data_IF_000140739301
#
_entry.id   IF_000140739301
#
_cell.length_a   1.000
_cell.length_b   1.000
_cell.length_c   1.000
_cell.angle_alpha   90.00
_cell.angle_beta   90.00
_cell.angle_gamma   90.00
#
_symmetry.space_group_name_H-M   'P 1'
#
loop_
_entity.id
_entity.type
_entity.pdbx_description
1 polymer ?
#
# COMPACT_ATOMS: atom_id res chain seq x y z
N UNK A 1 1.21 4.19 20.27
CA UNK A 1 -0.04 3.53 20.84
C UNK A 1 -0.77 2.74 20.09
N UNK A 2 -1.25 3.29 18.83
CA UNK A 2 -2.00 2.16 17.96
C UNK A 2 -1.08 0.49 17.68
N UNK A 3 0.26 0.82 17.52
CA UNK A 3 1.01 -0.26 16.86
C UNK A 3 0.97 -1.32 18.26
N UNK A 4 1.36 -1.30 19.69
CA UNK A 4 1.18 -1.94 20.33
C UNK A 4 -0.26 -2.47 20.66
N UNK A 5 -1.47 -2.10 20.14
CA UNK A 5 -2.79 -2.87 20.59
C UNK A 5 -2.80 -3.52 19.68
N UNK A 6 -2.37 -3.42 18.52
CA UNK A 6 -2.23 -4.66 17.33
C UNK A 6 -1.64 -5.53 17.30
N UNK A 7 -0.47 -5.33 17.96
CA UNK A 7 0.68 -7.18 18.52
C UNK A 7 -0.23 -7.20 19.58
N UNK A 8 -0.70 -6.83 20.46
CA UNK A 8 -1.53 -7.64 21.71
C UNK A 8 -2.67 -8.24 21.28
N UNK A 9 -3.63 -8.07 20.17
CA UNK A 9 -4.99 -8.46 19.90
C UNK A 9 -4.06 -9.68 18.80
N UNK A 10 -3.10 -9.59 17.76
CA UNK A 10 -2.84 -10.69 17.11
C UNK A 10 -2.43 -11.77 17.99
N UNK A 11 -1.92 -11.91 18.52
CA UNK A 11 -1.57 -13.18 19.56
C UNK A 11 -2.09 -14.23 20.16
N UNK A 12 -3.22 -13.77 20.85
CA UNK A 12 -4.96 -14.60 21.22
C UNK A 12 -5.33 -15.25 19.79
N UNK A 13 -5.43 -14.35 18.93
CA UNK A 13 -5.99 -14.44 17.34
C UNK A 13 -5.13 -15.74 17.05
N UNK A 14 -3.80 -16.09 16.84
CA UNK A 14 -2.72 -16.75 16.32
C UNK A 14 -3.12 -17.86 17.58
N UNK A 15 -3.32 -17.71 19.17
CA UNK A 15 -3.38 -19.10 19.85
C UNK A 15 -4.87 -19.40 19.38
N UNK A 16 -5.98 -18.53 19.00
CA UNK A 16 -7.07 -19.21 18.42
C UNK A 16 -7.17 -20.12 17.62
N UNK A 17 -6.31 -19.57 16.26
CA UNK A 17 -6.26 -20.29 15.11
C UNK A 17 -5.32 -21.28 15.42
N UNK A 18 -3.90 -21.69 15.98
CA UNK A 18 -3.38 -22.60 16.44
C UNK A 18 -4.03 -23.93 17.43
N UNK A 19 -4.54 -23.05 18.13
CA UNK A 19 -5.74 -24.37 18.62
C UNK A 19 -6.60 -24.78 18.67
N UNK A 20 -7.26 -24.07 17.10
CA UNK A 20 -8.19 -24.65 16.78
C UNK A 20 -7.99 -25.63 15.28
N UNK A 21 -6.77 -25.52 14.77
CA UNK A 21 -6.28 -26.18 13.64
C UNK A 21 -5.78 -27.54 14.15
N UNK A 22 -4.94 -27.32 15.38
CA UNK A 22 -4.42 -28.38 15.64
C UNK A 22 -5.36 -29.30 16.93
N UNK A 23 -6.28 -28.71 17.67
CA UNK A 23 -7.20 -29.36 18.88
C UNK A 23 -8.52 -30.00 17.91
N UNK A 24 -9.30 -28.91 17.16
CA UNK A 24 -10.22 -29.70 16.54
C UNK A 24 -9.96 -30.02 14.88
N UNK A 25 -9.48 -29.65 13.71
CA UNK A 25 -9.33 -30.24 13.05
C UNK A 25 -8.49 -31.33 12.82
N UNK A 26 -7.51 -31.64 13.69
CA UNK A 26 -6.16 -32.90 13.64
C UNK A 26 -6.62 -34.02 13.22
N UNK A 27 -7.78 -35.10 14.37
CA UNK A 27 -8.14 -35.75 13.73
C UNK A 27 -8.40 -35.89 12.43
N UNK A 28 -9.25 -34.86 11.49
CA UNK A 28 -9.84 -34.88 10.15
C UNK A 28 -8.50 -34.70 9.04
N UNK A 29 -7.23 -34.10 9.72
CA UNK A 29 -6.44 -33.54 8.71
C UNK A 29 -5.49 -35.16 8.79
N UNK A 30 -4.94 -35.60 9.58
CA UNK A 30 -4.74 -36.83 10.18
C UNK A 30 -4.85 -38.26 9.21
N UNK A 31 -6.03 -37.91 9.11
CA UNK A 31 -7.11 -39.32 8.55
C UNK A 31 -7.08 -38.80 7.17
N UNK A 32 -7.72 -37.57 6.87
CA UNK A 32 -8.32 -37.38 4.91
C UNK A 32 -6.54 -36.50 4.35
N UNK A 33 -5.34 -36.17 4.59
CA UNK A 33 -4.32 -36.00 4.42
C UNK A 33 -3.76 -37.10 3.41
N UNK A 34 -3.47 -37.14 1.81
CA UNK A 34 -3.00 -37.55 1.09
C UNK A 34 -1.35 -37.49 0.86
N UNK A 35 -0.04 -37.70 0.97
CA UNK A 35 0.60 -37.57 0.72
C UNK A 35 1.21 -38.59 -0.04
N UNK A 36 1.40 -37.32 -1.70
CA UNK A 36 1.88 -37.76 -3.26
C UNK A 36 3.04 -38.78 -3.04
N UNK A 37 3.97 -38.72 -1.77
CA UNK A 37 4.91 -39.55 -1.11
C UNK A 37 4.74 -40.67 -0.42
N UNK A 38 5.33 -41.81 -0.51
CA UNK A 38 5.01 -42.86 0.12
C UNK A 38 5.95 -42.54 1.70
N UNK A 39 4.87 -42.37 2.97
CA UNK A 39 5.77 -41.83 3.87
C UNK A 39 5.46 -42.94 4.85
N UNK A 40 6.12 -44.09 6.08
CA UNK A 40 5.82 -45.26 6.61
C UNK A 40 4.76 -44.48 7.18
N UNK A 41 4.03 -45.44 8.08
CA UNK A 41 2.72 -45.30 9.17
C UNK A 41 3.34 -44.63 9.86
N UNK A 42 4.27 -45.18 10.29
CA UNK A 42 4.79 -44.85 12.15
C UNK A 42 5.30 -42.95 11.87
N UNK A 43 5.52 -43.05 10.39
CA UNK A 43 6.21 -41.21 10.36
C UNK A 43 5.36 -40.32 10.06
N UNK A 44 4.14 -40.75 9.59
CA UNK A 44 3.20 -40.22 9.17
C UNK A 44 2.62 -39.02 9.64
N UNK A 45 2.20 -39.43 11.44
CA UNK A 45 1.83 -38.50 12.19
C UNK A 45 3.13 -37.48 12.28
N UNK A 46 4.52 -37.88 12.61
CA UNK A 46 5.52 -36.74 13.14
C UNK A 46 5.40 -35.74 11.84
N UNK A 47 5.16 -36.14 10.38
CA UNK A 47 5.00 -35.64 9.28
C UNK A 47 3.88 -34.72 9.06
N UNK A 48 3.00 -34.90 9.12
CA UNK A 48 1.64 -34.34 9.25
C UNK A 48 1.82 -33.36 10.50
N UNK A 49 2.53 -33.40 11.63
CA UNK A 49 2.44 -32.30 12.83
C UNK A 49 3.50 -31.61 12.01
N UNK A 50 4.77 -32.07 11.41
CA UNK A 50 5.83 -30.76 11.17
C UNK A 50 5.66 -29.80 10.07
N UNK A 51 4.97 -30.45 8.82
CA UNK A 51 4.04 -29.49 8.04
C UNK A 51 3.10 -28.35 8.57
N UNK A 52 2.32 -29.14 9.33
CA UNK A 52 1.10 -28.28 10.07
C UNK A 52 2.03 -27.09 10.83
N UNK A 53 2.88 -27.27 11.77
CA UNK A 53 3.65 -26.20 12.62
C UNK A 53 4.37 -25.38 11.71
N UNK A 54 5.02 -25.99 10.73
CA UNK A 54 5.82 -25.35 9.55
C UNK A 54 4.88 -24.08 8.74
N UNK A 55 3.65 -24.70 8.53
CA UNK A 55 2.46 -23.73 8.01
C UNK A 55 2.11 -22.52 8.67
N UNK A 56 1.74 -23.15 9.53
CA UNK A 56 0.98 -22.18 10.82
C UNK A 56 2.37 -21.16 11.43
N UNK A 57 3.66 -21.73 11.47
CA UNK A 57 4.47 -20.67 11.86
C UNK A 57 4.92 -19.87 10.55
N UNK A 58 5.08 -20.20 9.49
CA UNK A 58 5.40 -19.36 7.92
C UNK A 58 3.91 -18.62 7.73
N UNK A 59 2.90 -18.54 8.04
CA UNK A 59 1.26 -17.80 8.14
C UNK A 59 1.60 -16.60 9.13
N UNK A 60 1.93 -17.28 10.20
CA UNK A 60 1.82 -16.28 11.64
C UNK A 60 3.32 -15.35 11.14
N UNK A 61 4.50 -15.55 10.65
CA UNK A 61 5.71 -14.92 10.57
C UNK A 61 5.37 -13.77 9.40
N UNK A 62 4.66 -14.43 8.49
CA UNK A 62 4.53 -13.79 7.44
C UNK A 62 3.30 -12.63 7.41
N UNK A 63 2.08 -12.66 8.47
CA UNK A 63 1.17 -11.70 8.40
C UNK A 63 1.72 -10.48 9.39
N UNK A 64 2.51 -11.34 10.34
CA UNK A 64 3.71 -10.13 11.75
C UNK A 64 4.41 -9.44 10.48
N UNK A 65 4.85 -9.83 9.59
CA UNK A 65 6.13 -9.11 8.32
C UNK A 65 5.05 -8.14 7.70
N UNK A 66 4.19 -8.52 7.01
CA UNK A 66 3.20 -7.92 6.47
C UNK A 66 2.45 -6.74 7.18
N UNK A 67 2.04 -7.04 7.95
CA UNK A 67 1.59 -5.86 9.28
C UNK A 67 2.20 -5.11 9.59
N UNK A 68 3.40 -5.16 9.78
CA UNK A 68 4.56 -4.73 10.07
C UNK A 68 4.76 -3.64 9.06
N UNK A 69 5.04 -3.80 8.14
CA UNK A 69 5.58 -3.48 6.59
C UNK A 69 4.37 -2.59 6.31
N UNK A 70 3.15 -2.80 6.28
CA UNK A 70 2.69 -2.12 6.22
C UNK A 70 1.80 -0.70 7.03
N UNK A 71 2.52 -0.89 8.47
CA UNK A 71 2.07 -0.13 9.40
C UNK A 71 3.62 0.94 8.71
N UNK A 72 4.68 0.69 8.80
CA UNK A 72 6.05 1.53 8.43
C UNK A 72 5.66 2.35 7.10
N UNK A 73 5.40 1.32 5.93
CA UNK A 73 4.46 2.04 4.54
C UNK A 73 3.38 3.29 4.86
N UNK A 74 2.39 2.91 5.32
CA UNK A 74 1.50 4.06 5.98
C UNK A 74 2.06 4.98 6.45
N UNK A 75 3.00 4.91 7.83
CA UNK A 75 2.92 6.14 8.46
C UNK A 75 4.11 7.05 7.83
N UNK A 76 4.99 6.52 6.56
CA UNK A 76 6.53 7.10 6.21
C UNK A 76 5.09 7.79 4.94
N UNK A 77 4.32 7.03 4.13
CA UNK A 77 4.00 7.92 3.27
C UNK A 77 2.96 9.05 3.73
N UNK A 78 2.64 8.65 4.79
CA UNK A 78 1.84 9.56 5.03
C UNK A 78 2.81 10.84 5.79
N UNK A 79 3.88 11.11 6.36
CA UNK A 79 4.92 11.66 6.21
C UNK A 79 5.00 12.49 5.13
N UNK A 80 5.60 11.40 4.43
CA UNK A 80 6.10 12.14 2.94
C UNK A 80 4.88 13.62 2.16
N UNK A 81 3.63 13.05 2.80
CA UNK A 81 2.25 13.58 1.87
C UNK A 81 2.19 15.00 2.80
N UNK A 82 1.93 15.03 4.28
CA UNK A 82 2.19 16.11 5.08
C UNK A 82 3.23 16.53 4.87
N UNK A 83 5.08 16.65 4.55
CA UNK A 83 5.54 17.81 4.36
C UNK A 83 5.33 18.18 3.03
N UNK A 84 5.06 17.35 2.10
CA UNK A 84 4.45 17.92 0.97
C UNK A 84 3.18 18.99 0.86
N UNK A 85 2.58 18.61 1.55
CA UNK A 85 1.25 19.41 1.91
C UNK A 85 1.43 20.75 2.61
N UNK A 86 2.74 20.55 4.00
CA UNK A 86 3.29 21.56 4.52
C UNK A 86 3.75 22.50 3.90
N UNK A 87 4.70 22.35 2.89
CA UNK A 87 5.79 23.41 1.97
C UNK A 87 4.44 24.09 0.84
N UNK A 88 3.45 23.34 0.67
CA UNK A 88 2.41 23.63 -0.73
C UNK A 88 1.69 24.78 -0.05
N UNK A 89 1.26 24.66 1.59
CA UNK A 89 0.49 25.30 2.34
C UNK A 89 1.40 26.82 2.50
N UNK A 90 2.41 26.78 2.86
CA UNK A 90 3.58 27.76 3.17
C UNK A 90 3.96 28.58 2.24
N UNK A 91 4.57 27.61 0.66
CA UNK A 91 4.66 28.32 -0.62
C UNK A 91 3.36 29.10 -0.82
N UNK A 92 2.16 28.86 -0.92
CA UNK A 92 0.89 29.94 -1.24
C UNK A 92 0.93 31.14 -0.32
N UNK A 93 1.05 30.97 1.01
CA UNK A 93 1.13 31.86 1.78
C UNK A 93 2.05 32.84 1.49
N UNK A 94 2.82 32.55 1.09
CA UNK A 94 4.88 33.45 0.35
C UNK A 94 4.36 34.57 -0.81
N UNK A 95 3.61 33.39 -1.58
CA UNK A 95 2.93 34.17 -2.99
C UNK A 95 1.93 35.07 -2.69
N UNK A 96 1.30 35.21 -1.33
CA UNK A 96 0.37 36.09 -1.19
C UNK A 96 1.24 37.06 -0.41
N UNK A 97 2.57 37.18 0.46
CA UNK A 97 2.77 37.58 1.41
C UNK A 97 4.18 38.58 0.96
N UNK A 98 4.78 38.04 0.19
CA UNK A 98 6.36 38.34 -0.37
C UNK A 98 6.28 38.48 -1.71
N UNK A 99 7.06 39.80 -2.31
CA UNK A 99 7.85 39.80 -3.51
C UNK A 99 8.89 37.82 -4.06
N UNK A 100 8.21 37.99 -5.34
CA UNK A 100 8.75 36.61 -5.72
C UNK A 100 10.69 36.34 -5.63
N UNK A 101 10.69 37.60 -6.06
CA UNK A 101 12.34 37.77 -5.97
C UNK A 101 13.29 36.79 -5.46
N UNK A 102 12.60 37.86 -3.81
CA UNK A 102 13.42 37.52 -2.88
C UNK A 102 13.32 36.44 -1.64
N UNK A 103 12.37 35.51 -2.37
CA UNK A 103 12.49 33.60 -1.33
C UNK A 103 12.44 32.54 -2.73
N UNK A 104 12.00 32.81 -4.08
CA UNK A 104 12.25 31.40 -4.99
C UNK A 104 13.66 31.11 -5.08
N UNK A 105 14.78 31.46 -5.09
CA UNK A 105 15.85 30.21 -4.78
C UNK A 105 16.10 28.97 -3.53
N UNK A 106 15.33 29.69 -2.45
CA UNK A 106 15.05 29.04 -1.15
C UNK A 106 14.26 28.33 -1.25
N UNK A 107 12.99 28.35 -2.06
CA UNK A 107 12.24 27.52 -2.41
C UNK A 107 12.29 26.27 -3.22
N UNK A 108 13.21 26.79 -4.28
CA UNK A 108 13.40 25.52 -5.09
C UNK A 108 14.56 24.86 -4.43
N UNK A 109 15.40 25.61 -3.36
CA UNK A 109 16.14 24.64 -2.57
C UNK A 109 15.39 23.35 -1.88
N UNK A 110 14.64 23.85 -0.95
CA UNK A 110 13.27 23.30 -0.24
C UNK A 110 13.07 22.28 -1.28
N UNK A 111 12.91 22.52 -2.19
CA UNK A 111 11.48 21.55 -2.73
C UNK A 111 12.62 20.24 -3.51
N UNK A 112 13.83 20.72 -3.62
CA UNK A 112 15.00 19.07 -3.87
C UNK A 112 15.13 18.61 -2.87
N UNK A 113 15.08 19.36 -1.69
CA UNK A 113 15.24 18.51 -0.84
C UNK A 113 13.85 17.71 -0.76
N UNK A 114 13.00 18.37 -0.06
CA UNK A 114 11.84 17.08 -0.03
C UNK A 114 11.71 15.99 -1.02
N UNK A 115 11.86 16.60 -2.62
CA UNK A 115 11.97 16.02 -3.64
C UNK A 115 13.14 14.67 -3.35
N UNK A 116 13.98 15.10 -3.06
CA UNK A 116 15.24 13.91 -2.18
C UNK A 116 14.94 12.94 -1.59
N UNK A 117 14.14 13.25 -0.14
CA UNK A 117 13.09 12.49 0.48
C UNK A 117 12.07 11.79 0.14
N UNK A 118 11.15 12.23 -0.86
CA UNK A 118 9.97 11.31 -1.54
C UNK A 118 11.62 10.23 -2.24
N UNK A 119 12.35 10.39 -3.28
CA UNK A 119 12.93 9.43 -3.71
C UNK A 119 13.30 8.32 -2.88
N UNK A 120 14.25 8.63 -1.45
CA UNK A 120 14.75 7.88 -0.90
C UNK A 120 14.39 7.24 0.16
N UNK A 121 12.65 7.81 0.07
CA UNK A 121 11.64 6.83 0.64
C UNK A 121 11.26 5.99 -0.34
N UNK A 122 10.96 6.48 -1.71
CA UNK A 122 10.51 5.20 -2.61
C UNK A 122 11.95 4.41 -2.62
N UNK A 123 13.09 4.88 -2.71
CA UNK A 123 14.18 3.46 -3.19
C UNK A 123 14.06 2.49 -1.84
N UNK A 124 13.95 3.24 -0.08
CA UNK A 124 13.89 2.30 0.93
C UNK A 124 12.74 0.78 0.55
N UNK A 125 11.50 1.69 0.53
CA UNK A 125 10.42 1.08 0.69
C UNK A 125 9.57 0.51 -0.71
N UNK A 126 10.37 0.85 -1.72
CA UNK A 126 10.14 0.13 -2.95
C UNK A 126 9.92 -1.55 -3.16
N UNK A 127 10.46 -2.18 -2.52
CA UNK A 127 10.89 -3.49 -2.86
C UNK A 127 10.02 -3.74 -1.74
N UNK A 128 9.63 -3.56 -0.46
CA UNK A 128 8.74 -3.63 0.65
C UNK A 128 7.63 -3.62 0.30
N UNK A 129 7.22 -2.21 -0.65
CA UNK A 129 5.84 -2.08 -1.11
C UNK A 129 5.38 -2.86 -2.25
N UNK A 130 6.27 -3.66 -3.43
CA UNK A 130 5.88 -4.65 -4.11
C UNK A 130 5.88 -6.03 -3.64
N UNK A 131 6.47 -6.41 -2.65
CA UNK A 131 5.79 -7.69 -1.73
C UNK A 131 4.36 -7.48 -0.96
N UNK A 132 4.82 -6.95 -0.70
CA UNK A 132 4.06 -6.35 0.16
C UNK A 132 1.83 -6.49 -0.71
N UNK A 133 2.03 -5.84 -1.44
CA UNK A 133 1.29 -5.92 -3.23
C UNK A 133 0.79 -7.18 -3.24
N UNK A 134 1.76 -7.69 -3.62
CA UNK A 134 2.10 -9.03 -3.93
C UNK A 134 1.18 -9.97 -3.13
N UNK A 135 1.57 -10.00 -1.56
CA UNK A 135 1.10 -10.76 -0.83
C UNK A 135 -0.30 -10.91 -0.80
N UNK A 136 -1.01 -8.97 -0.44
CA UNK A 136 -2.42 -9.23 -0.42
C UNK A 136 -3.30 -9.14 -1.07
N UNK A 137 -2.76 -9.03 -2.83
CA UNK A 137 -3.00 -9.63 -3.63
C UNK A 137 -3.23 -11.02 -3.83
N UNK A 138 -2.07 -12.10 -3.58
CA UNK A 138 -2.56 -14.12 -3.19
C UNK A 138 -3.10 -13.72 -2.17
N UNK A 139 -3.93 -12.97 -1.29
CA UNK A 139 -4.50 -13.44 0.11
C UNK A 139 -5.87 -13.28 -0.53
N UNK A 140 -5.77 -12.24 -1.13
CA UNK A 140 -7.46 -12.18 -2.30
C UNK A 140 -7.76 -13.24 -2.71
N UNK A 141 -6.85 -13.32 -3.68
CA UNK A 141 -7.18 -14.55 -4.76
C UNK A 141 -6.92 -15.74 -3.82
N UNK A 142 -7.10 -16.08 -2.63
CA UNK A 142 -7.30 -17.24 -2.32
C UNK A 142 -7.96 -17.12 -1.43
N UNK A 143 -8.46 -16.53 -1.10
CA UNK A 143 -9.88 -16.28 0.07
C UNK A 143 -11.02 -16.63 -1.11
N UNK A 144 -10.98 -15.89 -2.58
CA UNK A 144 -11.73 -16.18 -3.33
C UNK A 144 -11.95 -17.64 -4.14
N UNK A 145 -10.68 -18.25 -4.33
CA UNK A 145 -10.73 -20.00 -4.61
C UNK A 145 -10.89 -20.71 -3.74
N UNK A 146 -11.06 -20.39 -2.13
CA UNK A 146 -11.84 -21.38 -1.27
C UNK A 146 -13.14 -21.01 -1.16
N UNK A 147 -13.56 -19.67 -1.06
CA UNK A 147 -14.51 -19.53 -1.12
C UNK A 147 -15.82 -20.12 -2.13
N UNK A 148 -15.29 -20.18 -3.24
CA UNK A 148 -15.79 -21.14 -4.91
C UNK A 148 -15.46 -22.48 -4.33
N UNK A 149 -14.51 -23.20 -4.19
CA UNK A 149 -14.20 -24.52 -4.08
C UNK A 149 -15.26 -25.26 -3.14
N UNK A 150 -15.83 -26.53 -3.95
CA UNK A 150 -16.49 -27.30 -3.64
C UNK A 150 -16.14 -28.37 -2.66
N UNK A 151 -15.05 -28.35 -2.18
CA UNK A 151 -14.69 -29.52 -1.41
C UNK A 151 -14.95 -29.03 -0.18
N UNK A 152 -15.90 -30.44 0.17
CA UNK A 152 -16.14 -30.58 1.93
C UNK A 152 -15.54 -30.13 2.48
N UNK A 153 -14.49 -30.70 2.89
CA UNK A 153 -13.37 -29.71 3.94
C UNK A 153 -13.33 -28.52 3.78
N UNK A 154 -13.78 -27.75 3.02
CA UNK A 154 -13.90 -25.88 2.87
C UNK A 154 -15.09 -25.79 3.03
N UNK A 155 -15.75 -26.18 3.11
CA UNK A 155 -17.40 -25.82 3.48
C UNK A 155 -18.10 -25.85 5.26
N UNK A 156 -16.94 -26.09 5.74
CA UNK A 156 -17.33 -25.53 7.11
C UNK A 156 -17.63 -24.32 7.53
N UNK A 157 -19.04 -23.76 8.38
CA UNK A 157 -19.43 -22.30 8.27
C UNK A 157 -17.64 -21.79 9.27
N UNK A 158 -16.64 -22.44 9.64
CA UNK A 158 -15.96 -21.64 10.35
C UNK A 158 -14.70 -21.56 9.35
N UNK A 159 -14.40 -21.97 8.55
CA UNK A 159 -13.65 -22.01 7.53
C UNK A 159 -14.24 -20.55 6.51
N UNK A 160 -15.91 -20.96 6.13
CA UNK A 160 -15.85 -19.97 5.45
C UNK A 160 -16.08 -18.17 6.44
N UNK A 161 -16.12 -18.32 7.57
CA UNK A 161 -15.95 -17.10 8.79
C UNK A 161 -14.97 -16.52 8.31
N UNK A 162 -13.63 -17.39 8.23
CA UNK A 162 -12.77 -17.31 8.56
C UNK A 162 -12.10 -16.59 7.17
N UNK A 163 -12.31 -16.84 6.34
CA UNK A 163 -11.88 -16.89 4.86
C UNK A 163 -12.63 -15.40 4.41
N UNK A 164 -13.72 -15.13 4.99
CA UNK A 164 -14.63 -13.92 5.08
C UNK A 164 -14.15 -13.11 5.79
N UNK A 165 -13.28 -13.39 6.77
CA UNK A 165 -12.81 -12.21 7.54
C UNK A 165 -11.53 -11.62 7.07
N UNK A 166 -10.57 -12.39 6.28
CA UNK A 166 -9.33 -12.77 5.77
C UNK A 166 -9.76 -11.74 4.32
N UNK A 167 -10.45 -12.08 4.19
CA UNK A 167 -10.88 -11.00 2.17
C UNK A 167 -11.23 -9.70 2.81
N UNK A 168 -11.58 -9.52 3.97
CA UNK A 168 -11.93 -8.11 4.69
C UNK A 168 -11.16 -7.43 5.02
N UNK A 169 -10.24 -8.12 5.47
CA UNK A 169 -8.90 -7.35 6.41
C UNK A 169 -7.97 -7.23 5.48
N UNK A 170 -7.94 -7.95 4.31
CA UNK A 170 -6.76 -7.96 3.05
C UNK A 170 -7.24 -6.61 2.60
N UNK A 171 -8.12 -6.98 1.99
CA UNK A 171 -8.71 -5.87 1.25
C UNK A 171 -9.20 -4.46 1.89
N UNK A 172 -8.99 -4.29 2.95
CA UNK A 172 -8.94 -3.36 4.32
C UNK A 172 -7.40 -2.40 4.33
N UNK A 173 -6.69 -3.98 3.96
CA UNK A 173 -5.28 -3.44 4.36
C UNK A 173 -4.47 -2.57 2.85
N UNK A 174 -5.25 -3.38 2.43
CA UNK A 174 -4.87 -3.17 0.35
C UNK A 174 -4.96 -1.55 0.31
N UNK A 175 -6.46 -1.39 0.48
CA UNK A 175 -7.25 0.21 0.46
C UNK A 175 -6.41 0.74 0.95
N UNK A 176 -5.56 1.11 2.67
CA UNK A 176 -5.15 1.95 3.47
C UNK A 176 -3.86 2.24 3.02
N UNK A 177 -2.97 1.24 2.95
CA UNK A 177 -1.53 1.27 1.55
C UNK A 177 -1.78 2.21 0.40
N UNK A 178 -3.21 1.62 -0.46
CA UNK A 178 -2.98 2.46 -1.72
C UNK A 178 -3.50 4.39 -1.44
N UNK A 179 -4.13 4.42 -0.60
CA UNK A 179 -5.01 5.31 -0.52
C UNK A 179 -3.54 6.54 0.74
N UNK A 180 -2.40 6.05 1.18
CA UNK A 180 -1.63 6.68 2.31
C UNK A 180 -0.88 6.86 0.84
N UNK A 181 -0.36 5.95 -0.35
CA UNK A 181 0.74 6.16 -1.12
C UNK A 181 0.00 7.16 -1.91
N UNK A 182 -1.14 7.28 -2.29
CA UNK A 182 -2.00 7.90 -3.45
C UNK A 182 -2.27 9.44 -2.83
N UNK A 183 -2.31 9.66 -1.52
CA UNK A 183 -2.07 10.83 -0.78
C UNK A 183 -0.55 11.48 -1.29
N UNK A 184 1.05 10.93 -1.35
CA UNK A 184 1.37 11.80 -1.75
C UNK A 184 1.98 12.17 -2.89
N UNK A 185 1.02 11.17 -4.12
CA UNK A 185 1.10 12.08 -5.62
C UNK A 185 -0.11 13.25 -5.69
N UNK A 186 -1.13 12.98 -4.87
CA UNK A 186 -2.21 13.84 -5.04
C UNK A 186 -1.76 15.45 -4.47
N UNK A 187 -1.13 15.00 -3.26
CA UNK A 187 -0.49 16.67 -2.83
C UNK A 187 0.84 17.26 -3.73
N UNK A 188 1.72 15.92 -4.55
CA UNK A 188 2.21 16.72 -5.51
C UNK A 188 1.64 17.23 -6.67
N UNK A 189 0.75 16.78 -7.32
CA UNK A 189 0.01 17.22 -8.31
C UNK A 189 -0.90 18.49 -7.89
N UNK A 190 -1.27 18.49 -6.53
CA UNK A 190 -1.96 19.69 -5.97
C UNK A 190 -0.57 21.05 -5.86
N UNK A 191 0.02 20.44 -5.52
CA UNK A 191 1.14 21.95 -5.54
C UNK A 191 1.56 22.13 -6.75
N UNK A 192 1.88 21.38 -8.60
CA UNK A 192 1.86 21.73 -9.19
C UNK A 192 0.29 22.66 -9.59
N UNK A 193 -0.55 22.83 -9.28
CA UNK A 193 -1.28 23.27 -9.60
C UNK A 193 -1.18 24.44 -8.75
N UNK A 194 -1.19 24.95 -7.64
CA UNK A 194 -0.81 26.33 -7.11
C UNK A 194 0.16 26.93 -7.68
N UNK A 195 1.44 26.22 -8.13
CA UNK A 195 2.27 27.04 -8.87
C UNK A 195 1.96 27.46 -10.78
N UNK A 196 0.56 26.68 -11.05
CA UNK A 196 -0.21 27.14 -12.21
C UNK A 196 -0.98 28.21 -12.35
N UNK A 197 -1.24 27.80 -11.19
CA UNK A 197 -2.34 29.42 -10.32
C UNK A 197 -1.89 30.48 -10.36
N UNK A 198 -0.76 30.69 -9.32
CA UNK A 198 0.06 31.79 -9.15
C UNK A 198 0.73 32.28 -9.81
N UNK A 199 0.81 32.00 -11.15
CA UNK A 199 1.84 32.34 -12.52
C UNK A 199 0.27 32.71 -13.69
N UNK A 200 -0.87 31.79 -13.37
CA UNK A 200 -1.66 32.62 -13.95
C UNK A 200 -2.09 34.08 -13.69
N UNK A 201 -2.20 34.48 -12.18
CA UNK A 201 -2.42 35.34 -11.60
C UNK A 201 -1.33 36.52 -11.38
N UNK A 202 -0.26 36.26 -11.68
CA UNK A 202 1.06 37.26 -11.56
C UNK A 202 1.30 37.29 -12.83
N UNK A 203 1.30 36.76 -14.37
CA UNK A 203 1.00 37.23 -15.55
C UNK A 203 0.21 38.28 -15.80
N UNK A 204 -1.23 38.24 -15.00
CA UNK A 204 -2.32 39.43 -15.34
C UNK A 204 -2.11 40.52 -14.75
N UNK A 205 -1.30 40.44 -13.75
CA UNK A 205 -1.11 41.45 -12.83
C UNK A 205 0.40 42.47 -13.20
N UNK A 206 0.95 41.99 -13.98
CA UNK A 206 2.26 42.28 -14.67
C UNK A 206 2.08 42.79 -15.90
N UNK A 207 1.03 42.44 -16.63
CA UNK A 207 0.61 43.25 -17.68
C UNK A 207 0.27 44.76 -17.80
N UNK A 208 -0.14 44.76 -16.92
CA UNK A 208 -0.83 46.06 -16.69
C UNK A 208 0.43 46.93 -15.77
N UNK A 209 1.34 46.46 -14.95
CA UNK A 209 2.87 47.66 -14.69
C UNK A 209 3.75 47.20 -15.71
N UNK A 210 3.47 47.95 -16.37
CA UNK A 210 4.77 47.60 -17.79
C UNK A 210 6.24 47.60 -17.86
N UNK A 211 6.80 48.29 -16.63
CA UNK A 211 8.02 48.58 -16.87
C UNK A 211 8.98 47.87 -15.65
N UNK A 212 8.72 46.78 -15.13
CA UNK A 212 9.59 46.20 -13.39
C UNK A 212 9.74 45.10 -13.27
N UNK A 213 10.71 44.42 -13.91
CA UNK A 213 10.87 42.80 -13.78
C UNK A 213 10.97 41.66 -14.76
N UNK A 214 11.80 41.48 -15.92
CA UNK A 214 11.82 40.46 -16.61
C UNK A 214 12.70 39.49 -15.59
N UNK A 215 13.09 39.90 -14.25
CA UNK A 215 13.68 38.92 -13.66
C UNK A 215 12.77 38.14 -12.63
N UNK A 216 11.56 38.26 -11.86
CA UNK A 216 11.07 38.06 -11.36
C UNK A 216 10.02 36.93 -11.74
N UNK A 217 9.85 37.77 -12.94
CA UNK A 217 9.13 36.22 -13.99
C UNK A 217 9.79 35.42 -14.60
N UNK A 218 11.61 35.44 -14.74
CA UNK A 218 12.10 34.75 -15.13
C UNK A 218 12.41 33.31 -13.82
N UNK A 219 12.58 34.07 -12.61
CA UNK A 219 13.08 33.33 -11.79
C UNK A 219 11.82 32.21 -10.99
N UNK A 220 10.11 33.04 -11.12
CA UNK A 220 9.40 32.21 -11.36
C UNK A 220 9.36 30.86 -12.33
N UNK A 221 9.50 31.56 -13.45
CA UNK A 221 9.85 30.17 -14.42
C UNK A 221 10.36 29.42 -14.47
N UNK A 222 11.59 29.31 -13.51
CA UNK A 222 12.62 28.48 -13.02
C UNK A 222 11.62 27.78 -12.11
N UNK A 223 11.18 28.24 -11.43
CA UNK A 223 10.60 27.33 -10.06
C UNK A 223 9.49 26.58 -10.93
N UNK A 224 8.72 26.84 -11.78
CA UNK A 224 7.99 25.89 -12.33
C UNK A 224 8.19 25.17 -13.07
N UNK A 225 9.19 25.61 -13.85
CA UNK A 225 10.10 24.25 -14.45
C UNK A 225 10.28 23.12 -13.15
N UNK A 226 11.09 23.64 -12.19
CA UNK A 226 11.65 22.90 -11.18
C UNK A 226 10.02 21.96 -10.35
N UNK A 227 9.28 22.44 -10.40
CA UNK A 227 7.93 21.81 -10.03
C UNK A 227 7.16 20.58 -10.75
N UNK A 228 7.66 21.44 -12.30
CA UNK A 228 6.69 20.56 -13.40
C UNK A 228 7.53 18.82 -13.33
N UNK A 229 9.14 19.02 -13.11
CA UNK A 229 9.93 18.24 -13.54
C UNK A 229 10.43 17.16 -12.34
N UNK A 230 9.79 17.44 -11.48
CA UNK A 230 10.17 16.45 -10.03
C UNK A 230 8.81 15.56 -9.71
N UNK A 231 9.32 14.44 -9.39
CA UNK A 231 8.47 13.44 -9.57
C UNK A 231 8.20 13.17 -8.44
N UNK A 232 7.05 14.00 -7.63
CA UNK A 232 6.53 13.81 -5.97
C UNK A 232 5.74 12.28 -6.72
N UNK A 233 6.62 11.16 -6.39
CA UNK A 233 5.50 9.35 -6.23
C UNK A 233 6.22 8.89 -5.91
N UNK A 234 5.16 7.63 -5.17
CA UNK A 234 6.12 6.38 -5.03
C UNK A 234 5.49 5.46 -5.69
N UNK A 235 6.50 4.17 -5.54
CA UNK A 235 6.26 3.47 -6.16
C UNK A 235 6.20 1.69 -5.66
N UNK A 236 6.29 0.54 -6.51
CA UNK A 236 6.15 -0.68 -5.92
C UNK A 236 7.14 -1.01 -6.89
N UNK A 237 8.39 -1.22 -6.09
CA UNK A 237 9.34 -1.95 -7.17
C UNK A 237 9.76 -1.19 -8.41
N UNK A 238 9.70 0.28 -8.47
CA UNK A 238 10.04 1.02 -9.71
C UNK A 238 8.52 0.36 -10.78
N UNK A 239 7.90 -0.38 -10.38
CA UNK A 239 6.92 -1.36 -11.84
C UNK A 239 5.56 -0.17 -12.12
N UNK A 240 4.97 0.26 -10.44
CA UNK A 240 4.08 0.81 -10.80
C UNK A 240 3.94 2.11 -9.32
N UNK A 241 3.53 2.94 -10.15
CA UNK A 241 3.01 3.82 -8.86
C UNK A 241 1.83 3.69 -8.15
N UNK A 242 2.27 3.68 -6.66
CA UNK A 242 0.89 3.47 -5.51
C UNK A 242 0.07 4.29 -6.15
N UNK A 243 -1.32 4.47 -6.14
CA UNK A 243 -2.44 5.14 -6.18
C UNK A 243 -3.43 4.59 -6.45
N UNK A 244 -4.92 5.29 -6.72
CA UNK A 244 -6.10 4.62 -6.92
C UNK A 244 -6.49 3.20 -7.33
N UNK A 245 -5.83 3.73 -9.26
CA UNK A 245 -5.63 3.15 -10.01
C UNK A 245 -5.49 1.66 -9.70
N UNK A 246 -4.05 1.31 -8.98
CA UNK A 246 -4.02 -0.40 -8.37
C UNK A 246 -4.98 -0.55 -7.75
N UNK A 247 -5.74 0.11 -6.61
CA UNK A 247 -6.60 -0.92 -5.98
C UNK A 247 -8.15 -0.87 -7.13
N UNK A 248 -8.64 -0.64 -7.76
CA UNK A 248 -9.12 -0.63 -8.77
C UNK A 248 -9.11 -1.60 -9.72
N UNK A 249 -8.00 -1.94 -10.05
CA UNK A 249 -7.05 -2.61 -11.12
C UNK A 249 -7.38 -4.03 -10.41
N UNK A 250 -6.56 -4.31 -9.42
CA UNK A 250 -6.65 -5.62 -8.47
C UNK A 250 -7.63 -5.93 -8.06
N UNK A 251 -8.77 -5.41 -8.12
CA UNK A 251 -10.44 -5.08 -8.01
C UNK A 251 -11.04 -5.58 -8.96
N UNK A 252 -10.67 -5.53 -10.05
CA UNK A 252 -11.85 -5.48 -11.34
C UNK A 252 -11.16 -6.77 -11.76
N UNK A 253 -9.80 -7.56 -11.16
CA UNK A 253 -8.69 -8.89 -11.90
C UNK A 253 -9.52 -9.77 -10.76
N UNK A 254 -9.79 -9.49 -9.46
CA UNK A 254 -10.46 -9.98 -8.41
C UNK A 254 -12.16 -10.51 -9.03
N UNK A 255 -12.76 -9.55 -9.13
CA UNK A 255 -14.02 -9.65 -9.62
C UNK A 255 -13.92 -10.71 -10.59
N UNK A 256 -13.38 -10.40 -11.91
CA UNK A 256 -13.01 -11.56 -13.19
C UNK A 256 -12.63 -12.74 -12.78
N UNK A 257 -11.31 -12.90 -11.79
CA UNK A 257 -11.02 -14.16 -11.67
C UNK A 257 -12.34 -15.12 -10.89
N UNK A 258 -12.95 -14.26 -10.04
CA UNK A 258 -14.42 -15.02 -8.99
C UNK A 258 -15.16 -15.71 -10.61
N UNK A 259 -15.56 -15.04 -11.35
CA UNK A 259 -16.65 -15.24 -12.17
C UNK A 259 -15.99 -16.70 -13.37
N UNK A 260 -14.81 -16.32 -13.29
CA UNK A 260 -13.86 -17.50 -14.09
C UNK A 260 -14.07 -18.33 -13.33
N UNK A 261 -13.65 -18.41 -12.37
CA UNK A 261 -13.21 -19.53 -11.10
C UNK A 261 -14.83 -19.77 -10.83
N UNK A 262 -16.01 -19.18 -10.57
CA UNK A 262 -17.89 -19.83 -10.45
C UNK A 262 -17.78 -20.53 -11.71
N UNK A 263 -17.48 -20.06 -13.13
CA UNK A 263 -17.91 -20.95 -14.34
C UNK A 263 -17.10 -22.02 -14.27
N UNK A 264 -16.00 -22.47 -14.11
CA UNK A 264 -15.44 -23.74 -14.42
C UNK A 264 -15.36 -24.36 -13.33
N UNK A 265 -15.99 -24.01 -12.15
CA UNK A 265 -16.93 -25.30 -11.11
C UNK A 265 -17.72 -25.29 -11.16
N UNK A 266 -18.60 -24.63 -11.98
CA UNK A 266 -20.08 -25.30 -12.06
C UNK A 266 -20.46 -25.39 -13.58
N UNK A 267 -19.33 -25.83 -14.74
CA UNK A 267 -19.23 -26.36 -15.80
C UNK A 267 -18.95 -27.97 -15.90
#
# INVERSE_FOLDING_TARGET
>A
MRIIGLFASGIPLTSAICYFFFYQEWENYVNNIKFNMYIPYEMREFCTAFVSISSTFSGMYGGLICGFTLLLCEHVYLMAANIIRSYRTNLRKRFETQDPSSFIFNEIKSLNEIASVVDRIDRAFNLCALLLYCSLSCYIFISISVAISREEILRSNWIIAVVACNFILVTHFFYKVTVSGSLVLEEGEQLKNICLECFGGVSQQFFWESHYKNESFQNLSLLQNCIRDVSLKVTGGGMFVIGKHIFLAVTNAAITYTVIMYQISYA
#
